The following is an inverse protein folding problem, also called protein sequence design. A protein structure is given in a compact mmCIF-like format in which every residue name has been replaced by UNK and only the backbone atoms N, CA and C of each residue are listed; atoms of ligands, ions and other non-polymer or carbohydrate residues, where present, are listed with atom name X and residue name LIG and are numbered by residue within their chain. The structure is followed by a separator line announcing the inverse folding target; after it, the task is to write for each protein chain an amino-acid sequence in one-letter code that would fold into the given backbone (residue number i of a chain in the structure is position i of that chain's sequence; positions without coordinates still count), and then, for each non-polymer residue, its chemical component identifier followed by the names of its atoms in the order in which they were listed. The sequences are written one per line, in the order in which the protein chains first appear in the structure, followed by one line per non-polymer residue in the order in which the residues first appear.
data_IF_090823142517
#
_entry.id   IF_090823142517
#
_cell.length_a   1.000
_cell.length_b   1.000
_cell.length_c   1.000
_cell.angle_alpha   90.00
_cell.angle_beta   90.00
_cell.angle_gamma   90.00
#
_symmetry.space_group_name_H-M   'P 1'
#
loop_
_entity.id
_entity.type
_entity.pdbx_description
1 polymer ?
#
# COMPACT_ATOMS: atom_id res chain seq x y z
N UNK A 1 63.24 -37.24 79.69
CA UNK A 1 62.48 -38.39 78.46
C UNK A 1 61.70 -39.53 78.26
N UNK A 2 62.05 -40.68 79.23
CA UNK A 2 61.33 -41.69 78.61
C UNK A 2 59.44 -41.28 79.11
N UNK A 3 59.00 -40.04 80.34
CA UNK A 3 57.67 -40.28 80.72
C UNK A 3 57.16 -39.10 79.25
N UNK A 4 57.89 -38.50 78.80
CA UNK A 4 57.19 -37.79 77.57
C UNK A 4 57.30 -38.49 77.08
N UNK A 5 57.70 -39.56 76.23
CA UNK A 5 57.98 -40.28 75.22
C UNK A 5 57.08 -41.50 75.51
N UNK A 6 56.28 -41.61 76.56
CA UNK A 6 55.31 -42.48 77.13
C UNK A 6 53.54 -41.83 77.09
N UNK A 7 53.55 -40.36 77.44
CA UNK A 7 52.48 -39.48 77.45
C UNK A 7 52.33 -39.33 75.45
N UNK A 8 53.10 -38.90 74.88
CA UNK A 8 53.51 -39.00 73.30
C UNK A 8 52.65 -40.19 72.54
N UNK A 9 53.13 -41.16 72.84
CA UNK A 9 52.50 -42.45 72.41
C UNK A 9 50.79 -43.00 72.89
N UNK A 10 50.53 -42.03 74.45
CA UNK A 10 49.61 -42.72 74.92
C UNK A 10 48.44 -41.56 74.21
N UNK A 11 48.61 -40.08 73.73
CA UNK A 11 47.89 -39.18 72.56
C UNK A 11 48.13 -39.43 71.80
N UNK A 12 48.94 -40.42 71.01
CA UNK A 12 48.93 -41.14 69.23
C UNK A 12 47.94 -42.15 69.47
N UNK A 13 47.63 -43.13 70.73
CA UNK A 13 47.67 -44.23 71.12
C UNK A 13 45.68 -43.47 70.68
N UNK A 14 45.42 -42.86 71.58
CA UNK A 14 43.84 -41.98 71.77
C UNK A 14 43.53 -41.60 70.24
N UNK A 15 44.67 -41.02 69.88
CA UNK A 15 44.39 -40.41 68.65
C UNK A 15 44.26 -41.61 67.31
N UNK A 16 44.86 -42.56 67.89
CA UNK A 16 44.38 -43.93 66.59
C UNK A 16 43.07 -44.29 66.93
N UNK A 17 42.80 -44.74 68.55
CA UNK A 17 41.69 -44.98 69.01
C UNK A 17 40.60 -44.56 68.49
N UNK A 18 40.27 -42.97 68.41
CA UNK A 18 39.19 -41.83 67.78
C UNK A 18 39.62 -41.26 66.72
N UNK A 19 40.37 -41.46 65.87
CA UNK A 19 41.00 -40.57 64.65
C UNK A 19 40.37 -41.61 63.20
N UNK A 20 39.80 -42.96 63.30
CA UNK A 20 39.13 -43.56 62.58
C UNK A 20 37.78 -43.98 61.81
N UNK A 21 37.36 -42.27 63.14
CA UNK A 21 35.56 -42.46 62.57
C UNK A 21 35.50 -41.58 61.84
N UNK A 22 36.22 -40.92 61.27
CA UNK A 22 36.03 -39.81 59.95
C UNK A 22 37.04 -40.07 58.60
N UNK A 23 36.15 -39.83 57.63
CA UNK A 23 36.17 -40.24 56.42
C UNK A 23 35.91 -42.15 55.99
N UNK A 24 34.37 -42.28 56.50
CA UNK A 24 33.41 -43.00 55.20
C UNK A 24 32.96 -41.69 54.15
N UNK A 25 33.50 -41.52 52.91
CA UNK A 25 32.72 -41.28 51.91
C UNK A 25 31.70 -41.91 51.50
N UNK A 26 30.61 -41.85 51.99
CA UNK A 26 29.39 -42.62 51.69
C UNK A 26 29.15 -42.95 50.10
N UNK A 27 29.50 -43.92 50.07
CA UNK A 27 29.95 -44.61 48.80
C UNK A 27 28.61 -44.61 47.65
N UNK A 28 28.49 -44.83 46.41
CA UNK A 28 27.62 -44.21 45.78
C UNK A 28 26.68 -45.83 46.55
N UNK A 29 25.45 -45.55 46.75
CA UNK A 29 24.30 -46.21 47.24
C UNK A 29 23.72 -47.25 46.39
N UNK A 30 22.56 -47.78 46.89
CA UNK A 30 22.07 -48.93 45.89
C UNK A 30 21.02 -48.48 45.24
N UNK A 31 20.05 -47.36 45.99
CA UNK A 31 18.96 -46.26 45.74
C UNK A 31 19.70 -45.04 44.70
N UNK A 32 20.67 -44.79 44.70
CA UNK A 32 21.59 -43.86 43.63
C UNK A 32 21.44 -44.23 42.53
N UNK A 33 21.67 -46.09 42.24
CA UNK A 33 22.05 -46.95 41.32
C UNK A 33 20.51 -46.95 40.69
N UNK A 34 19.93 -47.28 41.35
CA UNK A 34 18.25 -47.38 41.38
C UNK A 34 17.53 -46.11 40.37
N UNK A 35 17.87 -44.78 41.03
CA UNK A 35 17.85 -42.85 41.16
C UNK A 35 17.85 -43.34 39.13
N UNK A 36 19.54 -43.62 39.09
CA UNK A 36 20.16 -43.43 38.10
C UNK A 36 19.31 -44.15 36.57
N UNK A 37 19.23 -45.39 36.70
CA UNK A 37 18.66 -46.29 36.12
C UNK A 37 17.16 -45.68 35.47
N UNK A 38 16.40 -45.08 36.33
CA UNK A 38 15.07 -44.69 36.43
C UNK A 38 15.25 -43.13 35.20
N UNK A 39 16.02 -42.55 35.97
CA UNK A 39 16.76 -41.30 35.25
C UNK A 39 17.11 -41.67 33.52
N UNK A 40 18.03 -42.49 33.14
CA UNK A 40 18.11 -43.22 32.34
C UNK A 40 17.29 -43.70 31.22
N UNK A 41 16.49 -44.41 31.78
CA UNK A 41 15.02 -44.65 31.05
C UNK A 41 14.08 -43.25 30.58
N UNK A 42 13.95 -42.36 31.63
CA UNK A 42 13.34 -41.34 31.70
C UNK A 42 14.00 -40.63 30.11
N UNK A 43 14.83 -40.47 30.34
CA UNK A 43 15.72 -40.01 29.12
C UNK A 43 15.31 -40.08 28.23
N UNK A 44 15.65 -41.26 27.82
CA UNK A 44 15.76 -42.34 26.97
C UNK A 44 13.75 -41.65 26.19
N UNK A 45 12.99 -42.00 26.91
CA UNK A 45 11.39 -41.46 26.45
C UNK A 45 11.59 -39.89 26.31
N UNK A 46 12.42 -39.27 26.52
CA UNK A 46 12.31 -37.75 26.40
C UNK A 46 12.77 -37.59 25.11
N UNK A 47 13.95 -38.55 24.52
CA UNK A 47 14.89 -38.42 23.56
C UNK A 47 13.80 -38.68 21.78
N UNK A 48 12.68 -39.60 22.22
CA UNK A 48 11.87 -40.28 21.89
C UNK A 48 10.77 -39.38 21.25
N UNK A 49 10.61 -38.52 22.61
CA UNK A 49 9.69 -37.55 22.37
C UNK A 49 9.92 -36.38 21.41
N UNK A 50 11.01 -35.98 21.90
CA UNK A 50 11.87 -34.88 20.97
C UNK A 50 12.06 -35.41 19.46
N UNK A 51 12.52 -36.46 19.27
CA UNK A 51 12.58 -37.23 17.61
C UNK A 51 10.85 -37.10 17.01
N UNK A 52 9.74 -36.86 17.73
CA UNK A 52 8.25 -37.37 17.04
C UNK A 52 7.96 -35.63 17.06
N UNK A 53 8.45 -34.97 17.95
CA UNK A 53 8.30 -33.45 17.77
C UNK A 53 8.79 -32.94 16.76
N UNK A 54 9.89 -33.26 16.64
CA UNK A 54 10.79 -32.72 15.57
C UNK A 54 10.01 -33.34 13.99
N UNK A 55 9.88 -34.55 13.96
CA UNK A 55 9.18 -34.67 12.99
C UNK A 55 7.65 -34.43 12.32
N UNK A 56 6.88 -33.65 13.18
CA UNK A 56 5.99 -33.07 12.76
C UNK A 56 6.09 -31.43 12.53
N UNK A 57 7.53 -31.41 13.23
CA UNK A 57 7.53 -29.75 12.69
C UNK A 57 8.02 -29.88 11.36
N UNK A 58 8.83 -30.91 10.89
CA UNK A 58 8.93 -30.91 9.62
C UNK A 58 8.34 -31.01 8.80
N UNK A 59 6.80 -31.34 9.10
CA UNK A 59 5.41 -31.85 8.45
C UNK A 59 4.98 -30.42 8.13
N UNK A 60 4.84 -29.46 9.29
CA UNK A 60 4.31 -28.43 9.38
C UNK A 60 4.95 -27.71 8.40
N UNK A 61 6.60 -27.41 8.54
CA UNK A 61 7.15 -26.89 7.72
C UNK A 61 6.70 -26.94 6.05
N UNK A 62 6.65 -28.54 5.47
CA UNK A 62 6.47 -28.71 4.26
C UNK A 62 5.01 -28.04 4.09
N UNK A 63 4.15 -28.13 5.07
CA UNK A 63 2.85 -27.80 4.65
C UNK A 63 2.27 -26.19 4.07
N UNK A 64 3.58 -25.46 5.17
CA UNK A 64 3.59 -24.15 5.06
C UNK A 64 4.40 -23.41 4.43
N UNK A 65 5.12 -24.01 3.47
CA UNK A 65 5.85 -23.95 1.96
C UNK A 65 4.91 -24.15 0.85
N UNK A 66 4.07 -25.33 1.12
CA UNK A 66 2.64 -25.60 0.10
C UNK A 66 2.06 -24.47 0.36
N UNK A 67 1.72 -24.23 1.29
CA UNK A 67 0.55 -23.24 1.33
C UNK A 67 1.21 -21.54 0.56
N UNK A 68 2.23 -21.12 0.75
CA UNK A 68 3.24 -20.51 0.07
C UNK A 68 3.20 -20.30 -0.93
N UNK A 69 3.17 -21.52 -1.60
CA UNK A 69 3.14 -21.39 -3.02
C UNK A 69 1.88 -21.60 -3.96
N UNK A 70 1.01 -22.34 -3.26
CA UNK A 70 -0.65 -21.84 -3.42
C UNK A 70 -0.95 -20.34 -3.23
N UNK A 71 -0.35 -19.89 -2.38
CA UNK A 71 -0.98 -18.45 -2.48
C UNK A 71 -0.13 -17.93 -3.34
N UNK A 72 0.88 -17.54 -3.68
CA UNK A 72 1.96 -16.81 -4.55
C UNK A 72 1.37 -17.62 -5.98
N UNK A 73 0.26 -18.38 -6.25
CA UNK A 73 0.08 -18.90 -7.27
C UNK A 73 -0.95 -18.18 -7.65
N UNK A 74 -2.21 -18.45 -6.59
CA UNK A 74 -3.48 -17.48 -6.68
C UNK A 74 -3.22 -16.00 -7.10
N UNK A 75 -1.92 -15.65 -6.68
CA UNK A 75 -1.93 -13.75 -6.49
C UNK A 75 -1.41 -13.80 -7.93
N UNK A 76 -0.74 -14.23 -8.13
CA UNK A 76 0.00 -14.06 -10.00
C UNK A 76 -1.12 -14.52 -10.95
N UNK A 77 -1.94 -15.49 -10.20
CA UNK A 77 -3.50 -15.74 -11.32
C UNK A 77 -4.29 -14.51 -11.42
N UNK A 78 -4.19 -13.42 -9.84
CA UNK A 78 -5.33 -12.59 -9.62
C UNK A 78 -5.00 -11.24 -10.28
N UNK A 79 -3.54 -11.05 -10.22
CA UNK A 79 -2.79 -9.96 -11.38
C UNK A 79 -3.03 -9.73 -12.46
N UNK A 80 -2.96 -11.29 -12.86
CA UNK A 80 -3.35 -11.30 -14.30
C UNK A 80 -3.80 -11.38 -15.11
N UNK A 81 -5.60 -11.17 -14.22
CA UNK A 81 -6.89 -11.00 -13.96
C UNK A 81 -6.79 -9.58 -14.33
N UNK A 82 -6.53 -8.68 -12.88
CA UNK A 82 -5.99 -7.48 -13.11
C UNK A 82 -5.55 -6.71 -14.29
N UNK A 83 -4.70 -6.93 -14.57
CA UNK A 83 -3.62 -6.61 -16.04
C UNK A 83 -4.54 -6.45 -17.64
N UNK A 84 -5.36 -7.79 -17.58
CA UNK A 84 -6.17 -7.75 -18.64
C UNK A 84 -7.35 -6.66 -18.69
N UNK A 85 -7.70 -6.68 -17.18
CA UNK A 85 -9.00 -5.53 -16.94
C UNK A 85 -8.73 -4.37 -17.06
N UNK A 86 -7.08 -3.40 -16.83
CA UNK A 86 -6.26 -2.39 -16.90
C UNK A 86 -6.84 -2.54 -18.55
N UNK A 87 -6.26 -3.21 -19.45
CA UNK A 87 -5.97 -3.33 -20.57
C UNK A 87 -7.41 -2.88 -21.31
N UNK A 88 -8.04 -3.46 -21.09
CA UNK A 88 -9.41 -3.44 -21.21
C UNK A 88 -10.32 -1.56 -20.91
N UNK A 89 -9.81 -1.74 -19.53
CA UNK A 89 -10.44 0.10 -19.34
C UNK A 89 -9.34 0.62 -20.17
N UNK A 90 -8.46 0.88 -20.32
CA UNK A 90 -7.35 1.75 -20.98
C UNK A 90 -7.40 2.07 -22.69
N UNK A 91 -8.43 0.55 -23.21
CA UNK A 91 -9.19 0.83 -24.51
C UNK A 91 -10.22 1.79 -24.63
N UNK A 92 -11.15 1.01 -23.69
CA UNK A 92 -12.10 1.78 -23.44
C UNK A 92 -12.45 3.74 -23.09
N UNK A 93 -11.16 4.05 -22.48
CA UNK A 93 -10.70 4.95 -22.23
C UNK A 93 -10.23 6.13 -22.87
N UNK A 94 -9.20 5.09 -24.33
CA UNK A 94 -8.56 5.70 -24.79
C UNK A 94 -10.18 6.20 -26.43
N UNK A 95 -10.88 4.93 -26.74
CA UNK A 95 -11.80 5.51 -27.48
C UNK A 95 -13.14 6.84 -27.39
N UNK A 96 -13.28 6.67 -25.73
CA UNK A 96 -13.88 7.50 -25.16
C UNK A 96 -12.98 9.11 -25.12
N UNK A 97 -12.30 8.98 -24.79
CA UNK A 97 -11.30 10.18 -24.64
C UNK A 97 -11.12 11.10 -26.27
N UNK A 98 -10.80 10.23 -27.41
CA UNK A 98 -10.90 10.24 -29.01
C UNK A 98 -12.47 10.99 -29.25
N UNK A 99 -13.20 10.13 -29.00
CA UNK A 99 -14.89 10.68 -29.15
C UNK A 99 -15.13 12.32 -28.60
N UNK A 100 -14.54 12.69 -27.06
CA UNK A 100 -14.77 13.57 -26.56
C UNK A 100 -13.94 14.74 -27.01
N UNK A 101 -12.87 14.20 -27.55
CA UNK A 101 -12.10 15.83 -28.48
C UNK A 101 -12.37 16.05 -29.46
N UNK A 102 -13.21 14.38 -29.87
CA UNK A 102 -13.80 15.37 -31.96
C UNK A 102 -15.15 15.78 -31.42
N UNK A 103 -15.96 15.73 -30.66
CA UNK A 103 -17.36 16.45 -30.26
C UNK A 103 -16.74 17.96 -29.38
N UNK A 104 -15.24 18.20 -28.77
CA UNK A 104 -15.66 19.23 -27.96
C UNK A 104 -14.75 20.32 -29.82
N UNK A 105 -13.80 19.57 -30.39
CA UNK A 105 -12.94 20.34 -31.35
C UNK A 105 -14.11 20.57 -32.30
N UNK A 106 -15.46 19.79 -32.68
CA UNK A 106 -16.41 20.18 -33.93
C UNK A 106 -17.27 21.44 -33.13
N UNK A 107 -17.73 21.14 -31.73
CA UNK A 107 -18.49 22.24 -31.42
C UNK A 107 -17.43 23.46 -31.19
N UNK A 108 -16.00 23.86 -30.85
CA UNK A 108 -15.49 24.90 -31.15
C UNK A 108 -15.27 25.54 -32.54
N UNK A 109 -15.48 24.63 -33.70
CA UNK A 109 -15.45 25.06 -34.86
C UNK A 109 -16.84 25.14 -35.73
N UNK A 110 -17.79 24.58 -35.20
CA UNK A 110 -19.01 25.01 -35.43
C UNK A 110 -19.78 26.76 -35.06
N UNK A 111 -19.22 26.79 -33.94
CA UNK A 111 -19.22 27.85 -32.95
C UNK A 111 -18.64 29.05 -34.07
N UNK A 112 -17.47 28.91 -34.84
CA UNK A 112 -16.81 30.01 -35.24
C UNK A 112 -17.82 30.21 -36.69
N UNK A 113 -17.94 29.18 -37.47
CA UNK A 113 -18.71 29.18 -39.03
C UNK A 113 -19.99 29.52 -38.51
N UNK A 114 -20.66 29.42 -37.54
CA UNK A 114 -22.30 29.75 -37.44
C UNK A 114 -22.44 31.24 -36.87
N UNK A 115 -21.53 32.03 -36.21
CA UNK A 115 -21.72 33.09 -35.69
C UNK A 115 -21.30 33.88 -37.35
N UNK A 116 -20.72 33.82 -37.89
CA UNK A 116 -20.37 34.35 -39.28
C UNK A 116 -21.33 34.69 -40.37
N UNK A 117 -22.13 33.35 -40.45
CA UNK A 117 -22.99 32.76 -41.13
C UNK A 117 -24.38 33.79 -40.55
N UNK A 118 -24.71 33.97 -39.39
CA UNK A 118 -25.66 34.45 -38.83
C UNK A 118 -25.63 35.71 -38.96
N UNK A 119 -24.58 36.75 -38.91
CA UNK A 119 -23.90 37.82 -39.02
C UNK A 119 -24.09 38.30 -40.20
N UNK A 120 -23.68 37.53 -41.25
CA UNK A 120 -23.57 38.06 -42.64
C UNK A 120 -25.22 37.93 -43.52
N UNK A 121 -26.41 37.02 -42.91
CA UNK A 121 -27.83 37.08 -43.05
C UNK A 121 -27.85 38.32 -42.69
N UNK A 122 -28.16 38.74 -41.21
CA UNK A 122 -28.19 39.98 -40.55
C UNK A 122 -28.36 41.59 -41.21
N UNK A 123 -26.74 41.48 -41.78
CA UNK A 123 -25.95 42.37 -42.38
C UNK A 123 -26.92 42.43 -43.57
N UNK A 124 -26.89 41.50 -44.81
CA UNK A 124 -27.74 41.45 -45.39
C UNK A 124 -29.07 42.17 -46.06
N UNK A 125 -29.68 41.26 -44.78
CA UNK A 125 -31.46 41.99 -44.86
C UNK A 125 -31.03 43.18 -44.57
N UNK A 126 -30.60 43.69 -43.56
CA UNK A 126 -30.70 45.31 -42.95
C UNK A 126 -30.42 46.30 -44.29
N UNK A 127 -29.60 45.60 -44.82
CA UNK A 127 -28.87 46.38 -46.20
C UNK A 127 -29.82 46.65 -47.09
N UNK A 128 -30.67 45.17 -47.68
CA UNK A 128 -31.65 44.99 -48.57
C UNK A 128 -32.92 46.23 -48.15
N UNK A 129 -33.10 45.99 -46.87
CA UNK A 129 -34.01 46.63 -46.59
C UNK A 129 -34.19 48.02 -46.70
N UNK A 130 -32.99 48.76 -46.80
CA UNK A 130 -32.92 50.28 -47.10
C UNK A 130 -33.06 50.73 -45.82
N UNK A 131 -33.79 50.40 -44.49
CA UNK A 131 -33.71 50.94 -43.33
C UNK A 131 -33.24 51.71 -42.63
N UNK A 132 -31.69 51.36 -42.58
CA UNK A 132 -31.14 52.17 -42.44
C UNK A 132 -30.48 53.20 -43.18
N UNK A 133 -30.90 53.18 -44.31
CA UNK A 133 -30.96 54.62 -45.13
C UNK A 133 -32.43 55.28 -44.83
N UNK A 134 -33.22 54.84 -45.13
CA UNK A 134 -34.81 55.58 -44.54
C UNK A 134 -34.02 56.51 -43.29
N UNK A 135 -33.67 55.60 -41.93
CA UNK A 135 -34.02 55.90 -40.33
C UNK A 135 -32.60 57.14 -40.67
N UNK A 136 -31.49 57.00 -41.65
CA UNK A 136 -30.91 58.27 -41.67
C UNK A 136 -31.42 59.93 -42.11
N UNK A 137 -32.42 59.24 -43.43
CA UNK A 137 -33.07 60.23 -43.81
C UNK A 137 -33.98 60.76 -42.76
N UNK A 138 -35.00 60.42 -41.94
CA UNK A 138 -35.63 60.59 -40.90
C UNK A 138 -34.73 61.12 -39.77
N UNK A 139 -33.88 60.86 -39.75
CA UNK A 139 -32.88 61.69 -38.83
C UNK A 139 -32.58 62.98 -39.27
N UNK A 140 -32.17 62.70 -40.31
CA UNK A 140 -31.49 64.19 -41.46
C UNK A 140 -32.14 65.23 -41.31
N UNK A 141 -33.98 64.69 -41.61
CA UNK A 141 -34.97 65.50 -41.08
C UNK A 141 -35.39 66.07 -40.12
N UNK A 142 -35.51 65.09 -39.08
CA UNK A 142 -35.67 65.52 -37.74
C UNK A 142 -34.26 66.39 -37.13
N UNK A 143 -33.06 66.29 -37.42
CA UNK A 143 -31.99 67.54 -37.30
C UNK A 143 -31.70 69.15 -37.80
N UNK A 144 -33.37 68.79 -38.76
CA UNK A 144 -33.66 70.38 -39.36
C UNK A 144 -34.00 70.95 -38.41
N UNK A 145 -34.79 70.67 -37.08
CA UNK A 145 -36.21 70.92 -36.77
C UNK A 145 -35.01 71.00 -35.20
N UNK A 146 -34.34 70.36 -35.21
CA UNK A 146 -33.80 69.96 -33.61
C UNK A 146 -32.41 70.47 -33.50
N UNK A 147 -31.46 71.01 -33.15
CA UNK A 147 -30.42 71.48 -32.28
C UNK A 147 -29.23 70.51 -32.13
N UNK A 148 -29.96 69.61 -30.97
CA UNK A 148 -29.51 68.79 -30.08
C UNK A 148 -29.23 67.61 -31.44
N UNK A 149 -30.40 66.97 -31.99
CA UNK A 149 -29.92 65.81 -32.54
C UNK A 149 -29.11 66.26 -34.08
N UNK A 150 -29.42 67.22 -34.39
CA UNK A 150 -28.15 68.03 -35.91
C UNK A 150 -26.73 67.79 -35.31
N UNK A 151 -26.56 68.07 -33.77
CA UNK A 151 -24.84 67.97 -33.38
C UNK A 151 -24.64 66.73 -33.13
N UNK A 152 -25.34 65.55 -32.53
CA UNK A 152 -25.27 63.78 -32.81
C UNK A 152 -24.92 63.47 -33.65
N UNK A 153 -25.80 63.34 -34.96
CA UNK A 153 -25.38 63.98 -36.47
C UNK A 153 -24.00 64.15 -37.05
N UNK A 154 -23.95 65.61 -36.78
CA UNK A 154 -22.04 65.98 -37.07
C UNK A 154 -21.57 65.39 -36.57
N UNK A 155 -21.81 64.62 -35.45
CA UNK A 155 -20.67 64.15 -34.24
C UNK A 155 -20.28 62.24 -35.38
N UNK A 156 -21.08 61.74 -35.72
CA UNK A 156 -21.19 60.47 -36.53
C UNK A 156 -20.87 60.83 -38.13
N UNK A 157 -20.53 62.04 -38.67
CA UNK A 157 -20.30 62.40 -40.02
C UNK A 157 -21.08 62.07 -40.89
N UNK A 158 -22.81 61.82 -39.80
CA UNK A 158 -23.94 61.53 -40.68
C UNK A 158 -24.85 63.12 -41.64
N UNK A 159 -24.34 64.03 -41.32
CA UNK A 159 -24.79 65.32 -42.03
C UNK A 159 -23.57 65.93 -42.47
#
# INVERSE_FOLDING_TARGET
MKKILRFLMFIMGLAFLFGNHVYAEDGFTQKDRDLLLELRIKMGEIDKRFEQVDKRFEQVDKRFEELREDMNKRFEQVDKRFEQMFTFLWILTGIFTTLTVSVIGFAYWDRRTMIKKAKEETISEIEKEGKLRDLINALRALAENNKETANVLRRFNLL
#
